data_IF_425418233291
#
_entry.id   IF_425418233291
#
_cell.length_a   1.000
_cell.length_b   1.000
_cell.length_c   1.000
_cell.angle_alpha   90.00
_cell.angle_beta   90.00
_cell.angle_gamma   90.00
#
_symmetry.space_group_name_H-M   'P 1'
#
loop_
_entity.id
_entity.type
_entity.pdbx_description
1 polymer ?
#
# COMPACT_ATOMS: atom_id res chain seq x y z
N UNK A 1 5.58 27.09 -25.61
CA UNK A 1 5.39 26.20 -25.11
C UNK A 1 5.94 25.70 -23.64
N UNK A 2 4.97 25.80 -23.05
CA UNK A 2 5.19 25.99 -21.31
C UNK A 2 4.88 24.08 -20.97
N UNK A 3 6.12 23.51 -20.40
CA UNK A 3 6.05 22.29 -19.83
C UNK A 3 5.63 22.52 -18.02
N UNK A 4 4.19 22.12 -18.35
CA UNK A 4 3.53 22.32 -16.96
C UNK A 4 4.48 20.75 -15.49
N UNK A 5 4.76 22.45 -14.70
CA UNK A 5 5.20 21.44 -13.40
C UNK A 5 4.45 20.07 -13.11
N UNK A 6 5.57 19.00 -13.53
CA UNK A 6 4.32 17.58 -12.78
C UNK A 6 4.79 17.57 -11.52
N UNK A 7 3.58 17.91 -10.75
CA UNK A 7 3.72 17.61 -8.69
C UNK A 7 5.18 16.64 -8.64
N UNK A 8 5.51 16.74 -7.69
CA UNK A 8 6.28 15.63 -7.21
C UNK A 8 6.21 14.48 -6.60
N UNK A 9 5.84 13.55 -7.13
CA UNK A 9 5.90 12.12 -6.11
C UNK A 9 6.74 11.81 -5.24
N UNK A 10 6.18 11.94 -4.35
CA UNK A 10 7.75 11.61 -3.64
C UNK A 10 7.21 9.77 -3.92
N UNK A 11 8.75 9.20 -3.59
CA UNK A 11 9.08 8.00 -4.46
C UNK A 11 9.91 7.60 -2.94
N UNK A 12 9.62 6.35 -2.13
CA UNK A 12 10.48 5.86 -1.02
C UNK A 12 10.41 4.38 -1.33
N UNK A 13 11.92 4.08 -1.01
CA UNK A 13 11.96 3.21 -1.35
C UNK A 13 11.75 1.87 0.68
N UNK A 14 10.71 1.78 0.81
CA UNK A 14 10.72 0.96 1.86
C UNK A 14 10.17 -0.22 2.12
N UNK A 15 11.42 -0.94 3.22
CA UNK A 15 11.47 -2.57 3.28
C UNK A 15 12.88 -2.82 4.37
N UNK A 16 12.71 -3.57 4.89
CA UNK A 16 13.53 -4.19 5.59
C UNK A 16 14.71 -3.35 6.37
N UNK A 17 14.51 -3.32 7.54
CA UNK A 17 14.63 -2.66 9.10
C UNK A 17 14.40 -0.85 9.22
N UNK A 18 13.36 -0.74 8.90
CA UNK A 18 12.78 0.19 9.78
C UNK A 18 12.14 0.34 10.83
N UNK A 19 12.22 -0.54 11.71
CA UNK A 19 12.36 -0.47 13.01
C UNK A 19 10.76 -0.15 13.74
N UNK A 20 10.39 -0.33 12.64
CA UNK A 20 8.60 -0.36 13.56
C UNK A 20 7.68 -1.82 12.83
N UNK A 21 7.14 -2.70 13.98
CA UNK A 21 6.09 -2.87 13.93
C UNK A 21 5.14 -2.03 14.20
N UNK A 22 4.81 -1.65 13.14
CA UNK A 22 3.68 -0.61 12.81
C UNK A 22 1.95 -1.51 13.02
N UNK A 23 1.06 -0.83 13.21
CA UNK A 23 0.07 -1.30 13.02
C UNK A 23 -1.03 -2.13 12.12
N UNK A 24 -1.51 -2.80 11.56
CA UNK A 24 -1.87 -3.72 10.39
C UNK A 24 -2.72 -2.52 9.89
N UNK A 25 -2.85 -2.32 8.31
CA UNK A 25 -4.31 -1.44 7.92
C UNK A 25 -5.03 -2.30 7.21
N UNK A 26 -4.40 -3.09 6.45
CA UNK A 26 -5.41 -4.17 6.05
C UNK A 26 -4.42 -5.85 5.77
N UNK A 27 -5.38 -6.82 5.65
CA UNK A 27 -4.86 -7.52 5.67
C UNK A 27 -5.70 -8.48 4.68
N UNK A 28 -5.15 -9.47 3.89
CA UNK A 28 -5.94 -10.50 2.94
C UNK A 28 -5.30 -11.54 2.59
N UNK A 29 -6.40 -13.06 2.90
CA UNK A 29 -5.89 -13.73 1.95
C UNK A 29 -6.42 -14.74 1.37
N UNK A 30 -5.68 -14.69 -0.13
CA UNK A 30 -5.85 -14.61 -1.47
C UNK A 30 -5.19 -16.23 -2.08
N UNK A 31 -5.99 -16.99 -2.76
CA UNK A 31 -5.09 -17.89 -3.50
C UNK A 31 -4.10 -17.29 -4.89
N UNK A 32 -3.11 -18.38 -4.39
CA UNK A 32 -2.11 -17.96 -5.27
C UNK A 32 -1.26 -19.09 -5.52
N UNK A 33 -0.86 -19.48 -7.02
CA UNK A 33 -0.38 -20.84 -7.12
C UNK A 33 -0.87 -22.27 -6.72
N UNK A 34 -2.01 -21.74 -6.13
CA UNK A 34 -2.04 -23.36 -5.44
C UNK A 34 -2.62 -23.43 -4.31
N UNK A 35 -1.88 -22.53 -3.60
CA UNK A 35 -2.00 -21.98 -1.97
C UNK A 35 -2.39 -20.96 -1.55
N UNK A 36 -3.04 -20.83 -0.28
CA UNK A 36 -3.55 -19.43 0.43
C UNK A 36 -2.27 -18.92 0.78
N UNK A 37 -2.14 -17.50 0.14
CA UNK A 37 -1.36 -16.47 0.92
C UNK A 37 -1.94 -15.34 1.46
N UNK A 38 -1.18 -14.81 2.93
CA UNK A 38 -1.93 -14.14 3.67
C UNK A 38 -0.88 -12.81 3.20
N UNK A 39 -1.56 -11.68 2.45
CA UNK A 39 -0.68 -10.39 2.21
C UNK A 39 -1.54 -9.03 3.44
N UNK A 40 -0.50 -8.53 4.26
CA UNK A 40 -1.33 -7.72 4.87
C UNK A 40 -0.13 -6.40 5.04
N UNK A 41 -0.95 -5.06 5.33
CA UNK A 41 0.30 -4.06 4.95
C UNK A 41 0.08 -3.09 6.22
N UNK A 42 0.98 -1.97 6.01
CA UNK A 42 0.65 -0.72 6.99
C UNK A 42 0.88 0.46 6.02
N UNK A 43 -0.02 1.16 5.94
CA UNK A 43 -0.13 2.50 5.29
C UNK A 43 0.75 3.60 6.09
N UNK A 44 0.71 3.67 7.11
CA UNK A 44 1.38 4.64 7.85
C UNK A 44 2.88 4.73 8.15
N UNK A 45 3.22 3.04 8.13
CA UNK A 45 4.79 2.76 8.10
C UNK A 45 4.99 2.09 6.60
N UNK A 46 4.58 2.32 5.67
CA UNK A 46 4.43 1.77 4.32
C UNK A 46 5.43 0.77 4.50
N UNK A 47 5.07 -0.77 5.22
CA UNK A 47 5.37 -1.87 5.33
C UNK A 47 4.59 -2.76 4.11
N UNK A 48 4.99 -4.05 3.57
CA UNK A 48 4.16 -5.58 3.53
C UNK A 48 4.59 -6.28 4.30
N UNK A 49 3.43 -7.41 4.79
CA UNK A 49 4.28 -8.72 5.35
C UNK A 49 3.04 -9.96 4.45
N UNK A 50 4.02 -10.87 4.42
CA UNK A 50 3.27 -11.90 3.36
C UNK A 50 3.82 -12.78 4.41
N UNK A 51 2.70 -13.98 4.60
CA UNK A 51 2.83 -14.84 5.48
C UNK A 51 3.26 -14.47 6.99
N UNK A 52 3.53 -13.62 7.21
CA UNK A 52 4.10 -13.27 8.24
C UNK A 52 5.83 -12.32 8.00
N UNK A 53 5.98 -12.76 6.90
CA UNK A 53 7.56 -12.26 6.50
C UNK A 53 7.55 -10.50 5.84
N UNK A 54 8.03 -9.98 6.35
CA UNK A 54 8.64 -8.65 5.84
C UNK A 54 9.08 -8.78 4.79
N UNK A 55 8.07 -8.06 3.54
CA UNK A 55 8.88 -7.50 1.74
C UNK A 55 9.27 -6.38 1.65
N UNK A 56 10.68 -6.48 0.90
CA UNK A 56 10.87 -5.23 0.30
C UNK A 56 9.96 -4.68 -0.30
N UNK A 57 9.88 -3.48 -0.52
CA UNK A 57 8.65 -3.07 -1.18
C UNK A 57 9.27 -1.47 -2.14
N UNK A 58 8.45 -1.06 -2.99
CA UNK A 58 8.51 0.53 -2.91
C UNK A 58 7.20 1.68 -2.94
N UNK A 59 7.26 2.40 -2.04
CA UNK A 59 6.03 3.32 -1.46
C UNK A 59 5.95 4.15 -2.81
N UNK A 60 4.73 4.94 -3.21
CA UNK A 60 4.58 6.46 -3.86
C UNK A 60 3.52 6.97 -3.03
N UNK A 61 3.80 7.66 -2.20
CA UNK A 61 2.73 8.07 -2.27
C UNK A 61 2.84 9.85 -2.56
N UNK A 62 1.74 10.23 -2.75
CA UNK A 62 1.16 11.52 -3.22
C UNK A 62 1.15 12.68 -2.46
N UNK A 63 1.08 13.75 -3.58
CA UNK A 63 2.05 15.42 -2.50
C UNK A 63 0.77 16.11 -1.65
N UNK A 64 -0.34 14.88 -1.22
CA UNK A 64 -1.43 15.22 -0.13
C UNK A 64 -1.40 14.25 1.24
N UNK A 65 -0.77 13.09 0.64
CA UNK A 65 -0.56 12.16 1.71
C UNK A 65 -1.77 11.09 2.00
N UNK A 66 -2.64 11.33 1.21
CA UNK A 66 -3.76 10.34 0.75
C UNK A 66 -3.59 9.42 0.05
N UNK A 67 -2.81 9.08 -0.70
CA UNK A 67 -3.26 7.73 -1.51
C UNK A 67 -1.89 7.48 -1.68
N UNK A 68 -1.90 6.01 -1.13
CA UNK A 68 -0.62 5.13 -1.36
C UNK A 68 -0.73 3.78 -2.26
N UNK A 69 0.78 4.27 -2.94
CA UNK A 69 0.87 2.99 -3.70
C UNK A 69 2.21 2.00 -2.69
N UNK A 70 2.32 0.95 -3.03
CA UNK A 70 2.88 -0.24 -2.41
C UNK A 70 3.34 -1.39 -3.63
N UNK A 71 4.76 -1.48 -3.84
CA UNK A 71 4.84 -2.23 -5.21
C UNK A 71 5.91 -3.00 -4.64
N UNK A 72 5.88 -4.29 -4.60
CA UNK A 72 6.75 -5.58 -4.80
C UNK A 72 6.89 -6.43 -5.21
N UNK A 73 7.90 -7.66 -5.79
CA UNK A 73 7.78 -8.78 -6.04
C UNK A 73 7.49 -9.99 -5.12
N UNK A 74 6.95 -10.69 -5.00
CA UNK A 74 6.59 -12.01 -4.55
C UNK A 74 6.37 -13.28 -5.43
N UNK A 75 7.69 -13.97 -5.03
CA UNK A 75 7.93 -15.31 -5.90
C UNK A 75 7.72 -14.79 -7.42
N UNK A 76 6.99 -15.47 -8.62
CA UNK A 76 7.27 -14.93 -9.76
C UNK A 76 6.22 -13.99 -10.17
N UNK A 77 5.44 -12.92 -9.14
CA UNK A 77 4.15 -12.47 -9.39
C UNK A 77 4.53 -11.07 -8.68
N UNK A 78 4.26 -10.15 -9.63
CA UNK A 78 4.15 -8.83 -9.17
C UNK A 78 3.13 -8.11 -8.11
N UNK A 79 3.14 -7.72 -7.11
CA UNK A 79 2.15 -7.45 -6.44
C UNK A 79 2.13 -5.38 -6.35
N UNK A 80 0.87 -5.29 -6.15
CA UNK A 80 0.75 -3.77 -6.34
C UNK A 80 -0.68 -3.70 -5.08
N UNK A 81 0.04 -2.93 -3.95
CA UNK A 81 -1.44 -2.20 -2.58
C UNK A 81 -1.55 -1.34 -3.41
N UNK A 82 -3.02 -0.78 -3.92
CA UNK A 82 -3.50 0.85 -3.48
C UNK A 82 -4.28 0.94 -2.90
N UNK A 83 -4.15 2.50 -1.76
CA UNK A 83 -5.09 2.86 -0.84
C UNK A 83 -5.48 4.35 -1.60
N UNK A 84 -6.68 4.16 -1.78
CA UNK A 84 -8.05 5.16 -2.41
C UNK A 84 -8.50 6.28 -0.76
N UNK A 85 -7.99 7.23 -0.95
CA UNK A 85 -8.68 7.78 0.42
C UNK A 85 -9.90 8.80 0.56
N UNK A 86 -10.65 9.28 0.24
CA UNK A 86 -11.71 9.60 0.32
C UNK A 86 -12.71 10.63 1.62
N UNK A 87 -11.46 11.41 2.34
CA UNK A 87 -12.24 12.18 3.30
C UNK A 87 -11.99 10.78 4.18
N UNK A 88 -13.07 10.91 5.37
CA UNK A 88 -12.97 9.36 6.47
C UNK A 88 -12.75 8.38 5.71
N UNK A 89 -12.70 8.15 4.67
CA UNK A 89 -12.88 6.83 4.16
C UNK A 89 -11.78 6.15 3.35
N UNK A 90 -11.65 4.81 3.28
CA UNK A 90 -10.20 4.60 2.61
C UNK A 90 -10.57 2.73 2.02
N UNK A 91 -10.26 3.08 0.86
CA UNK A 91 -10.64 1.25 0.39
C UNK A 91 -9.43 1.17 -0.47
N UNK A 92 -8.98 -0.04 0.27
CA UNK A 92 -7.74 -0.67 -0.10
C UNK A 92 -7.84 -1.57 -1.21
N UNK A 93 -6.91 -1.69 -2.09
CA UNK A 93 -6.89 -2.69 -3.32
C UNK A 93 -5.82 -3.34 -3.29
N UNK A 94 -5.84 -4.78 -3.61
CA UNK A 94 -4.67 -5.98 -3.94
C UNK A 94 -4.93 -6.54 -5.36
N UNK A 95 -3.68 -6.01 -5.85
CA UNK A 95 -3.59 -6.43 -7.26
C UNK A 95 -2.63 -7.29 -7.11
N UNK A 96 -2.67 -8.39 -8.26
CA UNK A 96 -1.74 -9.50 -8.83
C UNK A 96 -1.56 -9.36 -10.19
N UNK A 97 -0.41 -9.32 -10.81
CA UNK A 97 -0.14 -9.68 -11.65
C UNK A 97 -1.06 -8.14 -12.84
N UNK A 98 -1.39 -7.10 -11.87
CA UNK A 98 -2.13 -6.19 -12.96
C UNK A 98 -3.74 -6.45 -12.62
N UNK A 99 -3.99 -7.85 -11.89
CA UNK A 99 -5.49 -8.25 -11.86
C UNK A 99 -6.11 -8.05 -10.53
N UNK A 100 -6.70 -7.56 -10.51
CA UNK A 100 -8.20 -7.13 -8.96
C UNK A 100 -7.77 -9.09 -8.05
N UNK A 101 -7.55 -8.87 -7.17
CA UNK A 101 -7.50 -10.08 -6.15
C UNK A 101 -8.57 -9.95 -5.23
N UNK A 102 -8.18 -8.35 -4.61
CA UNK A 102 -9.05 -8.28 -3.40
C UNK A 102 -9.60 -6.37 -2.87
N UNK A 103 -10.48 -6.34 -2.38
CA UNK A 103 -10.26 -5.39 -1.96
C UNK A 103 -11.23 -5.00 -0.30
N UNK A 104 -10.78 -3.96 0.18
CA UNK A 104 -10.95 -4.07 1.56
C UNK A 104 -11.36 -2.32 1.72
N UNK A 105 -13.03 -2.26 1.97
CA UNK A 105 -13.00 -0.23 2.46
C UNK A 105 -13.28 -0.11 4.28
N UNK A 106 -13.03 0.58 4.37
CA UNK A 106 -12.64 1.43 5.78
C UNK A 106 -13.26 2.39 6.13
N UNK A 107 -14.04 2.88 7.39
CA UNK A 107 -14.63 3.54 7.73
C UNK A 107 -13.95 4.21 8.98
N UNK A 108 -14.73 5.86 9.24
CA UNK A 108 -13.57 6.45 10.28
C UNK A 108 -12.05 6.99 10.47
N UNK A 109 -11.32 6.50 8.98
CA UNK A 109 -10.24 6.49 8.85
C UNK A 109 -9.56 8.55 9.05
N UNK A 110 -9.34 8.69 10.23
CA UNK A 110 -8.58 9.62 10.61
C UNK A 110 -7.88 10.37 9.63
N UNK A 111 -7.73 10.98 8.47
CA UNK A 111 -6.89 11.48 8.09
C UNK A 111 -6.46 12.97 8.75
N UNK A 112 -5.36 12.63 9.79
CA UNK A 112 -5.21 14.31 10.40
C UNK A 112 -5.00 15.16 9.66
N UNK A 113 -4.71 14.99 8.16
CA UNK A 113 -4.26 15.66 7.33
C UNK A 113 -5.58 17.26 7.75
N UNK A 114 -6.09 17.59 8.78
CA UNK A 114 -6.91 18.67 8.66
C UNK A 114 -6.35 19.48 9.80
N UNK A 115 -4.65 19.57 10.03
CA UNK A 115 -4.40 21.23 10.34
C UNK A 115 -3.24 21.54 10.60
N UNK A 116 -3.79 22.40 9.06
CA UNK A 116 -3.02 23.74 9.17
C UNK A 116 -4.44 24.84 8.36
#
# INVERSE_FOLDING_TARGET
MQLSMREEQMTEKCGVNLGGQGETTASWTVPLDGKDVTISFSRDNCFVVVDGEQMECTAYISDQGFDLDLIFDFDDHRVHVYSDVEGSEMTNYLFIDDQLRARKSMKNCLSDHRKN
#
